data_IF_458302124753
#
_entry.id   IF_458302124753
#
_cell.length_a   1.000
_cell.length_b   1.000
_cell.length_c   1.000
_cell.angle_alpha   90.00
_cell.angle_beta   90.00
_cell.angle_gamma   90.00
#
_symmetry.space_group_name_H-M   'P 1'
#
loop_
_entity.id
_entity.type
_entity.pdbx_description
1 polymer ?
#
# COMPACT_ATOMS: atom_id res chain seq x y z
N UNK A 1 16.16 26.88 56.19
CA UNK A 1 16.72 26.66 54.98
C UNK A 1 16.43 24.73 54.83
N UNK A 2 15.35 24.62 53.64
CA UNK A 2 15.40 23.41 52.84
C UNK A 2 16.31 22.69 52.29
N UNK A 3 17.08 22.05 52.68
CA UNK A 3 17.67 20.83 51.70
C UNK A 3 17.54 20.66 50.87
N UNK A 4 18.32 21.01 49.40
CA UNK A 4 17.86 20.80 48.29
C UNK A 4 18.23 19.23 47.88
N UNK A 5 17.52 18.33 47.86
CA UNK A 5 18.19 17.11 47.60
C UNK A 5 18.57 17.58 45.80
N UNK A 6 19.83 16.86 45.35
CA UNK A 6 20.44 16.44 44.12
C UNK A 6 19.53 15.17 43.87
N UNK A 7 19.86 14.28 42.33
CA UNK A 7 19.61 13.86 41.74
C UNK A 7 20.88 12.68 41.76
N UNK A 8 21.22 11.42 42.70
CA UNK A 8 22.74 11.05 41.97
C UNK A 8 23.06 10.54 40.37
N UNK A 9 24.15 10.71 40.24
CA UNK A 9 24.66 9.73 39.13
C UNK A 9 24.29 8.58 39.10
N UNK A 10 24.22 6.96 40.11
CA UNK A 10 23.39 6.27 39.98
C UNK A 10 21.99 5.57 39.65
N UNK A 11 21.21 7.04 40.29
CA UNK A 11 19.64 7.10 39.74
C UNK A 11 19.48 7.80 38.57
N UNK A 12 20.37 8.14 37.64
CA UNK A 12 20.32 8.68 36.35
C UNK A 12 20.44 7.62 35.76
N UNK A 13 21.47 6.85 36.32
CA UNK A 13 22.08 5.45 35.00
C UNK A 13 21.10 4.34 35.47
N UNK A 14 20.11 3.83 36.10
CA UNK A 14 19.42 2.94 36.42
C UNK A 14 18.68 3.38 35.33
N UNK A 15 17.85 4.80 35.64
CA UNK A 15 16.81 4.96 34.90
C UNK A 15 17.07 4.89 33.30
N UNK A 16 18.29 5.54 32.85
CA UNK A 16 18.27 5.54 31.49
C UNK A 16 18.38 3.84 31.21
N UNK A 17 19.07 3.13 31.79
CA UNK A 17 19.53 1.74 31.56
C UNK A 17 18.05 0.98 31.44
N UNK A 18 17.01 1.48 32.46
CA UNK A 18 15.92 0.57 32.17
C UNK A 18 14.68 1.33 31.01
N UNK A 19 15.07 2.51 30.72
CA UNK A 19 13.90 3.05 29.82
C UNK A 19 14.87 2.40 28.57
N UNK A 20 16.39 2.05 28.37
CA UNK A 20 17.18 1.75 26.70
C UNK A 20 16.54 0.42 26.77
N UNK A 21 16.35 -0.80 28.30
CA UNK A 21 15.68 -2.34 28.11
C UNK A 21 14.42 -1.69 27.57
N UNK A 22 13.68 -1.73 27.82
CA UNK A 22 12.19 -1.16 27.36
C UNK A 22 11.97 -0.83 26.54
N UNK A 23 12.68 0.51 25.14
CA UNK A 23 12.76 0.39 24.34
C UNK A 23 12.90 -0.32 23.06
N UNK A 24 14.18 -1.48 23.40
CA UNK A 24 14.78 -1.87 22.95
C UNK A 24 13.84 -3.30 22.64
N UNK A 25 13.06 -3.32 23.82
CA UNK A 25 11.63 -4.52 23.64
C UNK A 25 10.94 -3.69 23.18
N UNK A 26 10.03 -3.24 22.63
CA UNK A 26 9.16 -2.47 22.14
C UNK A 26 9.32 -2.09 20.73
N UNK A 27 10.61 -1.41 19.70
CA UNK A 27 11.07 -1.32 18.74
C UNK A 27 10.50 -2.33 17.58
N UNK A 28 10.91 -3.71 18.00
CA UNK A 28 10.81 -4.72 17.14
C UNK A 28 8.99 -5.11 16.45
N UNK A 29 8.26 -4.63 17.93
CA UNK A 29 6.64 -4.65 17.83
C UNK A 29 5.72 -3.76 17.14
N UNK A 30 6.81 -1.74 17.57
CA UNK A 30 6.28 -1.08 16.78
C UNK A 30 6.58 -1.13 15.02
N UNK A 31 7.87 -1.80 14.72
CA UNK A 31 8.00 -2.16 13.49
C UNK A 31 7.20 -2.77 12.46
N UNK A 32 6.68 -4.12 13.36
CA UNK A 32 6.06 -4.94 12.67
C UNK A 32 4.34 -4.41 12.62
N UNK A 33 3.76 -3.45 13.48
CA UNK A 33 3.04 -2.51 13.56
C UNK A 33 2.57 -1.84 12.76
N UNK A 34 3.41 -1.22 12.06
CA UNK A 34 4.12 -0.02 11.23
C UNK A 34 3.27 -0.66 9.83
N UNK A 35 4.11 -1.45 9.43
CA UNK A 35 3.76 -2.89 7.81
C UNK A 35 2.62 -2.83 8.18
N UNK A 36 2.54 -3.60 9.17
CA UNK A 36 0.84 -4.16 8.75
C UNK A 36 -0.45 -3.06 8.58
N UNK A 37 -0.04 -1.77 9.37
CA UNK A 37 -0.96 -0.39 9.17
C UNK A 37 -0.58 -0.02 7.37
N UNK A 38 0.56 -0.13 7.11
CA UNK A 38 0.74 0.32 5.62
C UNK A 38 0.11 -1.05 4.68
N UNK A 39 0.70 -1.95 4.78
CA UNK A 39 -0.46 -3.17 4.11
C UNK A 39 -2.09 -3.23 4.26
N UNK A 40 -2.31 -2.88 5.33
CA UNK A 40 -3.72 -2.54 5.23
C UNK A 40 -4.04 -1.17 5.05
N UNK A 41 -3.73 0.02 4.33
CA UNK A 41 -3.85 0.88 3.94
C UNK A 41 -4.01 0.44 2.36
N UNK A 42 -2.96 -0.15 1.73
CA UNK A 42 -3.16 -0.39 0.59
C UNK A 42 -3.98 -1.39 0.29
N UNK A 43 -4.22 -2.49 0.82
CA UNK A 43 -5.30 -3.03 0.76
C UNK A 43 -6.82 -2.67 0.65
N UNK A 44 -7.11 -1.57 1.67
CA UNK A 44 -8.04 -0.19 1.61
C UNK A 44 -8.24 0.79 0.31
N UNK A 45 -6.95 1.00 -0.12
CA UNK A 45 -6.53 1.72 -0.98
C UNK A 45 -6.96 1.30 -2.80
N UNK A 46 -6.75 -0.09 -2.98
CA UNK A 46 -7.83 -0.64 -3.75
C UNK A 46 -8.26 -1.14 -3.84
N UNK A 47 -9.44 -1.75 -2.89
CA UNK A 47 -11.07 -1.85 -2.45
C UNK A 47 -11.81 -0.69 -2.97
N UNK A 48 -11.20 0.89 -2.44
CA UNK A 48 -11.84 1.94 -2.68
C UNK A 48 -11.72 2.37 -4.21
N UNK A 49 -10.84 1.79 -4.99
CA UNK A 49 -10.51 2.57 -6.09
C UNK A 49 -11.05 1.53 -7.08
N UNK A 50 -10.89 -0.06 -6.90
CA UNK A 50 -11.82 -1.25 -7.38
C UNK A 50 -13.26 -0.24 -7.87
N UNK A 51 -13.43 -0.40 -6.51
CA UNK A 51 -15.03 0.12 -6.45
C UNK A 51 -15.68 1.72 -7.18
N UNK A 52 -14.52 2.17 -7.22
CA UNK A 52 -14.76 3.15 -8.16
C UNK A 52 -14.91 3.11 -9.64
N UNK A 53 -14.01 2.29 -10.22
CA UNK A 53 -13.76 1.67 -11.41
C UNK A 53 -14.92 0.71 -12.19
N UNK A 54 -15.43 0.27 -11.11
CA UNK A 54 -16.75 -0.84 -10.86
C UNK A 54 -17.54 0.28 -11.00
N UNK A 55 -17.78 1.33 -10.32
CA UNK A 55 -18.81 2.24 -10.52
C UNK A 55 -19.10 3.11 -12.18
N UNK A 56 -17.71 3.25 -12.34
CA UNK A 56 -17.39 3.72 -13.47
C UNK A 56 -18.15 3.33 -15.08
N UNK A 57 -17.76 1.77 -15.02
CA UNK A 57 -18.40 0.76 -15.96
C UNK A 57 -19.58 0.61 -15.97
N UNK A 58 -20.90 0.47 -14.18
CA UNK A 58 -22.06 0.17 -14.79
C UNK A 58 -22.64 1.44 -15.23
N UNK A 59 -22.03 2.63 -14.92
CA UNK A 59 -22.30 3.81 -15.45
C UNK A 59 -22.26 4.28 -17.09
N UNK A 60 -20.56 3.78 -17.46
CA UNK A 60 -20.55 4.27 -19.08
C UNK A 60 -20.80 2.74 -19.95
N UNK A 61 -21.07 1.58 -18.96
CA UNK A 61 -21.50 0.47 -19.89
C UNK A 61 -19.90 -0.30 -20.08
N UNK A 62 -18.60 0.17 -19.89
CA UNK A 62 -17.47 -0.52 -19.82
C UNK A 62 -16.35 0.21 -19.15
N UNK A 63 -15.53 -0.26 -18.60
CA UNK A 63 -14.09 0.13 -17.96
C UNK A 63 -13.29 0.91 -18.83
N UNK A 64 -13.13 1.83 -18.35
CA UNK A 64 -11.76 2.91 -18.90
C UNK A 64 -10.65 2.19 -19.44
N UNK A 65 -10.25 2.92 -20.95
CA UNK A 65 -9.20 2.23 -21.55
C UNK A 65 -8.05 2.31 -20.67
N UNK A 66 -6.82 1.23 -20.71
CA UNK A 66 -5.51 1.76 -20.10
C UNK A 66 -5.17 3.22 -20.11
N UNK A 67 -4.76 3.35 -19.76
CA UNK A 67 -4.23 4.72 -19.79
C UNK A 67 -2.90 5.54 -20.39
N UNK A 68 -2.30 4.67 -21.35
CA UNK A 68 -1.66 4.61 -22.27
C UNK A 68 -0.43 5.68 -21.99
N UNK A 69 -0.18 6.16 -21.09
CA UNK A 69 0.81 7.69 -21.42
C UNK A 69 1.72 7.12 -19.67
N UNK A 70 2.96 7.77 -19.85
CA UNK A 70 4.33 7.58 -18.81
C UNK A 70 3.79 7.79 -17.45
N UNK A 71 4.41 7.00 -16.47
CA UNK A 71 4.24 7.26 -15.43
C UNK A 71 5.31 8.17 -15.14
N UNK A 72 5.30 9.12 -13.89
CA UNK A 72 3.79 9.00 -12.77
C UNK A 72 2.49 9.74 -13.63
N UNK A 73 1.59 9.99 -13.16
CA UNK A 73 0.65 11.76 -13.41
C UNK A 73 -0.06 11.36 -15.05
N UNK A 74 -1.67 10.49 -13.86
CA UNK A 74 -2.52 10.82 -14.20
C UNK A 74 -3.89 10.13 -13.77
N UNK A 75 -4.80 10.69 -13.96
CA UNK A 75 -6.27 9.44 -14.11
C UNK A 75 -6.25 8.76 -15.52
N UNK A 76 -7.14 7.35 -15.36
CA UNK A 76 -7.10 6.52 -16.59
C UNK A 76 -8.08 7.41 -18.04
N UNK A 77 -8.68 8.62 -17.47
CA UNK A 77 -9.47 9.63 -18.24
C UNK A 77 -9.69 10.66 -17.62
N UNK A 78 -10.13 11.68 -18.09
CA UNK A 78 -10.78 13.16 -17.60
C UNK A 78 -12.01 12.72 -16.48
N UNK A 79 -12.71 11.70 -17.31
CA UNK A 79 -13.96 11.49 -16.78
C UNK A 79 -14.09 10.34 -15.29
N UNK A 80 -12.70 10.12 -15.00
CA UNK A 80 -12.74 9.02 -13.31
C UNK A 80 -12.23 10.17 -12.40
N UNK A 81 -12.01 11.80 -12.84
CA UNK A 81 -12.40 12.24 -12.20
C UNK A 81 -13.10 12.42 -10.92
N UNK A 82 -14.57 12.44 -11.36
CA UNK A 82 -15.86 12.20 -10.79
C UNK A 82 -15.44 10.91 -9.88
N UNK A 83 -15.06 9.58 -10.07
CA UNK A 83 -15.10 8.46 -9.10
C UNK A 83 -14.07 8.82 -8.52
N UNK A 84 -12.50 8.42 -8.37
CA UNK A 84 -11.58 8.81 -8.17
C UNK A 84 -10.81 10.04 -7.81
N UNK A 85 -10.29 9.55 -6.50
CA UNK A 85 -9.31 10.99 -5.99
C UNK A 85 -8.23 11.02 -6.34
N UNK A 86 -8.07 12.08 -7.10
CA UNK A 86 -6.49 11.85 -8.11
C UNK A 86 -5.32 12.26 -6.91
N UNK A 87 -5.73 12.85 -5.90
CA UNK A 87 -4.59 13.57 -5.17
C UNK A 87 -3.90 12.05 -4.72
N UNK A 88 -5.21 10.84 -4.00
CA UNK A 88 -4.54 9.28 -3.81
C UNK A 88 -4.04 8.64 -4.07
N UNK A 89 -4.72 8.42 -5.65
CA UNK A 89 -4.18 7.97 -6.90
C UNK A 89 -2.94 8.12 -7.20
N UNK A 90 -2.57 9.28 -7.21
CA UNK A 90 -0.81 9.56 -7.69
C UNK A 90 0.40 9.41 -6.60
N UNK A 91 -0.25 9.30 -5.29
CA UNK A 91 0.11 9.47 -4.30
C UNK A 91 1.53 7.71 -4.23
N UNK A 92 2.46 7.80 -4.33
CA UNK A 92 3.75 6.67 -4.03
C UNK A 92 2.99 5.73 -2.95
N UNK A 93 2.62 4.31 -3.14
CA UNK A 93 2.43 3.56 -2.36
C UNK A 93 3.60 3.29 -1.32
N UNK A 94 2.52 3.02 0.27
CA UNK A 94 3.41 2.57 1.26
C UNK A 94 4.58 1.25 0.85
N UNK A 95 4.63 0.19 0.03
CA UNK A 95 5.05 -0.84 -0.78
C UNK A 95 6.05 -0.17 -2.17
N UNK A 96 6.01 1.22 -2.20
CA UNK A 96 7.15 2.05 -3.17
C UNK A 96 5.90 1.36 -4.43
N UNK A 97 6.47 2.92 -5.95
CA UNK A 97 5.93 2.39 -6.65
C UNK A 97 4.47 2.68 -6.88
N UNK A 98 3.87 3.08 -7.76
CA UNK A 98 2.62 4.13 -7.86
C UNK A 98 1.63 2.88 -8.18
N UNK A 99 0.22 3.67 -8.19
CA UNK A 99 -0.98 2.79 -9.01
C UNK A 99 -1.07 3.41 -10.43
N UNK A 100 -1.51 2.18 -10.95
CA UNK A 100 -1.48 1.96 -12.56
C UNK A 100 -2.68 1.53 -12.59
N UNK A 101 -3.69 2.05 -13.84
CA UNK A 101 -4.63 1.28 -14.27
C UNK A 101 -4.47 0.62 -15.53
N UNK A 102 -4.79 -1.01 -15.71
CA UNK A 102 -4.69 -1.76 -16.46
C UNK A 102 -5.55 -2.01 -17.30
N UNK A 103 -6.14 -1.60 -18.47
CA UNK A 103 -7.39 -1.82 -19.16
C UNK A 103 -7.29 -2.60 -19.54
N UNK A 104 -8.99 -3.21 -20.35
CA UNK A 104 -9.08 -4.44 -21.02
C UNK A 104 -8.77 -4.11 -22.67
N UNK A 105 -7.79 -2.90 -23.19
CA UNK A 105 -7.81 -2.64 -24.54
C UNK A 105 -6.14 -2.50 -24.38
N UNK A 106 -5.55 -3.38 -23.27
CA UNK A 106 -3.76 -3.72 -23.33
C UNK A 106 -3.43 -4.84 -22.97
N UNK A 107 -5.03 -5.51 -21.85
CA UNK A 107 -4.29 -6.50 -21.19
C UNK A 107 -5.55 -7.50 -21.55
N UNK A 108 -5.54 -9.01 -21.20
CA UNK A 108 -6.69 -9.91 -21.13
C UNK A 108 -7.13 -9.96 -19.67
N UNK A 109 -7.52 -8.28 -19.08
CA UNK A 109 -7.79 -8.55 -17.79
C UNK A 109 -8.53 -6.96 -17.81
N UNK A 110 -8.69 -6.58 -16.89
CA UNK A 110 -8.93 -5.14 -16.26
C UNK A 110 -8.56 -5.01 -14.55
N UNK A 111 -7.45 -4.25 -14.15
CA UNK A 111 -6.89 -4.36 -12.90
C UNK A 111 -6.28 -3.32 -12.76
N UNK A 112 -6.23 -3.11 -11.15
CA UNK A 112 -5.12 -2.24 -10.93
C UNK A 112 -3.94 -2.75 -9.99
N UNK A 113 -2.69 -1.99 -10.93
CA UNK A 113 -1.68 -2.45 -10.54
C UNK A 113 -0.65 -1.56 -9.63
N UNK A 114 0.31 -1.89 -8.62
CA UNK A 114 1.38 -1.36 -8.60
C UNK A 114 2.32 -1.60 -9.51
N UNK A 115 2.83 -0.32 -10.07
CA UNK A 115 3.96 -0.33 -11.08
C UNK A 115 5.47 -0.17 -10.34
N UNK A 116 6.32 -0.97 -9.83
CA UNK A 116 7.50 -0.41 -9.86
C UNK A 116 7.84 -0.35 -8.15
N UNK A 117 7.05 -1.55 -7.54
CA UNK A 117 7.26 -1.87 -5.83
C UNK A 117 8.32 -1.87 -5.80
N UNK A 118 9.25 -1.47 -4.66
CA UNK A 118 9.93 -1.82 -4.09
C UNK A 118 10.31 -2.83 -2.98
N UNK A 119 9.58 -2.87 -2.26
CA UNK A 119 8.69 -4.05 -1.52
C UNK A 119 9.04 -5.62 -1.51
N UNK A 120 10.06 -6.23 -0.75
CA UNK A 120 10.09 -7.88 -0.65
C UNK A 120 9.03 -8.43 -1.03
N UNK A 121 9.07 -9.54 -2.18
CA UNK A 121 7.66 -10.40 -2.81
C UNK A 121 7.17 -11.18 -1.21
N UNK A 122 8.07 -11.12 -0.02
CA UNK A 122 7.50 -11.88 1.05
C UNK A 122 6.77 -10.70 1.86
N UNK A 123 6.88 -9.27 1.87
CA UNK A 123 5.80 -8.47 2.00
C UNK A 123 4.57 -8.00 0.83
N UNK A 124 4.94 -8.64 -0.66
CA UNK A 124 3.73 -8.88 -1.47
C UNK A 124 2.86 -9.99 -0.85
N UNK A 125 2.93 -10.87 -0.51
CA UNK A 125 2.67 -12.34 0.14
C UNK A 125 1.53 -11.92 1.11
N UNK A 126 2.39 -10.70 1.98
CA UNK A 126 1.46 -10.40 3.05
C UNK A 126 0.55 -9.42 3.20
N UNK A 127 0.51 -9.02 1.80
CA UNK A 127 -0.96 -7.83 1.29
C UNK A 127 -1.43 -8.74 0.82
N UNK A 128 -0.87 -9.61 -0.51
CA UNK A 128 -1.84 -10.59 -0.60
C UNK A 128 -2.98 -11.59 0.34
N UNK A 129 -2.47 -11.58 1.63
CA UNK A 129 -3.71 -12.83 2.83
C UNK A 129 -4.15 -11.34 3.07
N UNK A 130 -4.07 -10.38 2.69
CA UNK A 130 -5.25 -9.17 3.51
C UNK A 130 -6.56 -8.86 1.94
N UNK A 131 -5.85 -9.52 1.07
CA UNK A 131 -6.92 -9.29 -0.24
C UNK A 131 -7.43 -10.64 -0.41
N UNK A 132 -7.10 -11.86 -0.39
CA UNK A 132 -7.36 -13.06 -0.58
C UNK A 132 -6.59 -14.75 0.00
N UNK A 133 -5.35 -15.34 -0.58
CA UNK A 133 -4.66 -16.51 -0.08
C UNK A 133 -3.82 -15.74 0.28
N UNK A 134 -2.66 -15.85 -0.57
CA UNK A 134 -1.23 -15.15 -0.05
C UNK A 134 -0.48 -15.70 -1.25
N UNK A 135 -0.99 -16.35 -2.29
CA UNK A 135 -0.37 -16.74 -3.53
C UNK A 135 -0.48 -15.98 -4.53
N UNK A 136 0.39 -15.19 -4.92
CA UNK A 136 0.61 -14.20 -6.13
C UNK A 136 0.78 -14.78 -7.63
N UNK A 137 0.80 -16.16 -7.56
CA UNK A 137 0.70 -16.66 -8.65
C UNK A 137 -0.68 -16.74 -9.50
N UNK A 138 -2.19 -16.69 -8.51
CA UNK A 138 -3.41 -16.95 -8.71
C UNK A 138 -4.15 -15.68 -7.84
N UNK A 139 -5.70 -16.13 -8.03
CA UNK A 139 -6.52 -15.12 -6.96
C UNK A 139 -6.84 -14.13 -7.32
N UNK A 140 -7.07 -13.02 -6.81
CA UNK A 140 -7.77 -11.44 -6.97
C UNK A 140 -6.33 -10.66 -7.41
N UNK A 141 -5.32 -11.05 -6.39
CA UNK A 141 -3.92 -9.58 -6.44
C UNK A 141 -2.35 -10.70 -6.88
N UNK A 142 -2.00 -10.72 -8.33
CA UNK A 142 -0.96 -11.38 -8.97
C UNK A 142 0.01 -10.72 -9.01
N UNK A 143 1.04 -11.54 -9.24
CA UNK A 143 2.70 -10.71 -9.75
C UNK A 143 2.29 -11.43 -11.05
N UNK A 144 2.23 -10.40 -12.37
CA UNK A 144 1.91 -10.59 -13.85
C UNK A 144 3.21 -10.12 -14.44
N UNK A 145 4.25 -9.58 -14.26
CA UNK A 145 5.28 -9.36 -14.57
C UNK A 145 6.83 -9.06 -13.99
N UNK A 146 7.96 -10.07 -14.37
CA UNK A 146 9.26 -9.51 -13.52
C UNK A 146 9.82 -8.20 -13.33
N UNK A 147 8.93 -7.23 -13.89
CA UNK A 147 9.33 -5.80 -13.18
C UNK A 147 8.67 -5.29 -11.82
N UNK A 148 8.60 -6.04 -10.84
CA UNK A 148 8.32 -6.09 -9.70
C UNK A 148 6.21 -5.44 -10.14
N UNK A 149 5.72 -5.54 -11.34
CA UNK A 149 4.18 -5.38 -11.67
C UNK A 149 3.49 -6.45 -10.51
N UNK A 150 2.63 -5.51 -9.55
CA UNK A 150 1.48 -6.63 -8.63
C UNK A 150 -0.09 -6.04 -9.13
N UNK A 151 -1.02 -6.86 -9.44
CA UNK A 151 -1.94 -6.36 -10.37
C UNK A 151 -3.56 -6.86 -9.48
N UNK A 152 -4.07 -6.08 -9.12
CA UNK A 152 -5.29 -6.37 -8.30
C UNK A 152 -6.20 -6.43 -9.58
N UNK A 153 -6.93 -7.43 -9.96
CA UNK A 153 -7.58 -7.81 -11.05
C UNK A 153 -9.29 -7.98 -10.53
N UNK A 154 -9.56 -7.05 -11.42
CA UNK A 154 -11.36 -6.87 -11.65
C UNK A 154 -11.88 -7.74 -12.29
N UNK A 155 -11.67 -7.82 -13.44
CA UNK A 155 -12.48 -8.65 -14.68
C UNK A 155 -11.41 -9.46 -15.58
N UNK A 156 -11.34 -10.42 -16.01
CA UNK A 156 -10.93 -11.67 -16.69
C UNK A 156 -11.62 -11.24 -18.26
#
# INVERSE_FOLDING_TARGET
MGKRSGFTLVEIMIVVLTIALLSALAMPGLSKARTQTQLTRIANDLKQFSAAFDLYAMERGQYPPDSHMPLPYHLPNTAMEEYLNADKWVEETAVGGFYNWEGPDSYPYAGISIFGATASEKTMQSLDKILDDGDLSSGLFRKIAANSRYTYILEE
#
